data_IF_155433298330
#
_entry.id   IF_155433298330
#
_cell.length_a   1.000
_cell.length_b   1.000
_cell.length_c   1.000
_cell.angle_alpha   90.00
_cell.angle_beta   90.00
_cell.angle_gamma   90.00
#
_symmetry.space_group_name_H-M   'P 1'
#
loop_
_entity.id
_entity.type
_entity.pdbx_description
1 polymer ?
#
# COMPACT_ATOMS: atom_id res chain seq x y z
N UNK A 1 45.27 -12.95 6.89
CA UNK A 1 45.41 -11.22 7.61
C UNK A 1 44.65 -10.73 6.03
N UNK A 2 43.31 -10.52 6.31
CA UNK A 2 42.46 -9.70 4.87
C UNK A 2 42.38 -8.02 5.81
N UNK A 3 42.91 -6.90 5.10
CA UNK A 3 42.59 -5.76 5.89
C UNK A 3 41.54 -5.68 4.97
N UNK A 4 40.11 -5.14 6.02
CA UNK A 4 39.21 -4.51 5.87
C UNK A 4 39.73 -2.96 5.32
N UNK A 5 39.56 -2.59 4.12
CA UNK A 5 39.70 -1.50 3.63
C UNK A 5 38.17 -0.91 3.72
N UNK A 6 38.66 -0.03 5.34
CA UNK A 6 37.49 0.67 5.51
C UNK A 6 37.61 2.26 4.28
N UNK A 7 36.47 2.21 3.28
CA UNK A 7 36.03 3.40 2.60
C UNK A 7 35.89 4.57 3.49
N UNK A 8 36.88 5.73 3.86
CA UNK A 8 36.88 7.11 4.12
C UNK A 8 36.11 7.73 3.65
N UNK A 9 34.70 7.31 3.23
CA UNK A 9 33.86 7.79 2.29
C UNK A 9 32.85 8.88 3.67
N UNK A 10 32.68 9.68 3.30
CA UNK A 10 31.02 10.76 3.96
C UNK A 10 30.18 9.21 3.94
N UNK A 11 29.25 9.53 4.93
CA UNK A 11 28.15 8.71 5.59
C UNK A 11 26.94 9.07 4.77
N UNK A 12 26.82 10.57 5.02
CA UNK A 12 25.59 11.69 4.75
C UNK A 12 25.85 12.52 3.98
N UNK A 13 25.32 13.21 2.77
CA UNK A 13 25.70 14.02 2.05
C UNK A 13 24.16 14.87 2.00
N UNK A 14 24.63 16.45 1.98
CA UNK A 14 23.83 17.48 1.65
C UNK A 14 23.89 17.82 0.44
N UNK A 15 22.97 17.74 -0.46
CA UNK A 15 22.26 18.58 -2.37
C UNK A 15 21.98 19.38 -2.27
N UNK A 16 22.12 20.88 -2.45
CA UNK A 16 21.20 21.72 -2.74
C UNK A 16 20.93 21.20 -3.87
N UNK A 17 19.21 21.53 -3.98
CA UNK A 17 18.24 21.93 -5.25
C UNK A 17 17.42 22.73 -5.13
N UNK A 18 17.30 22.84 -6.53
CA UNK A 18 15.76 24.50 -6.84
C UNK A 18 15.38 24.26 -5.91
N UNK A 19 14.20 23.06 -5.46
CA UNK A 19 13.46 23.17 -4.19
C UNK A 19 13.72 23.28 -2.90
N UNK A 20 14.78 22.76 -2.52
CA UNK A 20 15.11 22.97 -1.23
C UNK A 20 16.77 21.65 -1.50
N UNK A 21 16.39 21.28 -0.03
CA UNK A 21 17.90 19.98 -0.13
C UNK A 21 17.42 18.80 -0.07
N UNK A 22 18.14 17.99 -0.78
CA UNK A 22 18.27 16.68 -0.60
C UNK A 22 19.48 16.10 0.26
N UNK A 23 19.47 14.87 1.28
CA UNK A 23 20.07 14.50 1.82
C UNK A 23 19.91 13.08 1.42
N UNK A 24 21.38 12.60 1.35
CA UNK A 24 21.56 11.57 0.74
C UNK A 24 22.39 10.39 1.60
N UNK A 25 22.37 9.45 1.25
CA UNK A 25 22.68 8.20 2.52
C UNK A 25 23.80 7.18 1.69
N UNK A 26 24.94 7.84 1.76
CA UNK A 26 26.29 7.12 0.43
C UNK A 26 26.54 5.62 0.56
N UNK A 27 26.41 4.99 2.24
CA UNK A 27 26.49 3.35 2.73
C UNK A 27 26.01 3.12 3.57
N UNK A 28 25.87 2.10 3.42
CA UNK A 28 25.30 0.83 4.64
C UNK A 28 25.32 1.49 6.22
N UNK A 29 24.68 2.15 6.84
CA UNK A 29 24.46 2.17 8.28
C UNK A 29 23.82 1.66 9.14
N UNK A 30 24.13 2.14 10.42
CA UNK A 30 22.74 1.70 11.53
C UNK A 30 21.98 2.55 11.54
N UNK A 31 20.57 2.90 12.07
CA UNK A 31 19.92 4.09 12.64
C UNK A 31 20.44 5.11 12.95
N UNK A 32 20.96 4.82 14.25
CA UNK A 32 21.50 6.14 15.09
C UNK A 32 22.91 6.24 14.46
N UNK A 33 23.66 5.97 13.94
CA UNK A 33 24.92 6.38 12.43
C UNK A 33 24.61 7.27 11.95
N UNK A 34 23.32 6.93 11.16
CA UNK A 34 22.77 7.84 10.03
C UNK A 34 22.10 8.79 10.51
N UNK A 35 21.53 9.13 12.29
CA UNK A 35 20.84 10.12 12.19
C UNK A 35 22.02 10.83 13.14
N UNK A 36 23.26 10.37 13.73
CA UNK A 36 23.90 10.98 14.72
C UNK A 36 24.79 12.42 13.08
N UNK A 37 25.12 11.39 12.18
CA UNK A 37 25.96 11.69 11.24
C UNK A 37 24.96 13.07 10.49
N UNK A 38 23.59 13.31 10.53
CA UNK A 38 23.04 14.06 10.03
C UNK A 38 22.89 15.20 10.72
N UNK A 39 22.63 15.14 12.61
CA UNK A 39 22.35 15.95 13.24
C UNK A 39 23.73 17.11 13.10
N UNK A 40 24.93 15.88 13.68
CA UNK A 40 26.23 16.44 13.81
C UNK A 40 26.63 17.90 12.27
N UNK A 41 26.00 17.28 11.24
CA UNK A 41 26.16 18.01 9.56
C UNK A 41 24.93 19.34 9.86
N UNK A 42 24.10 19.38 10.56
CA UNK A 42 23.27 20.66 10.92
C UNK A 42 23.76 21.21 11.90
N UNK A 43 24.27 20.53 13.19
CA UNK A 43 25.11 21.61 13.53
C UNK A 43 26.32 22.56 13.49
N UNK A 44 27.09 21.69 12.67
CA UNK A 44 28.17 22.42 12.24
C UNK A 44 27.88 24.01 11.36
N UNK A 45 26.51 23.84 10.93
CA UNK A 45 26.63 24.48 9.74
C UNK A 45 24.68 25.54 10.06
N UNK A 46 24.58 25.39 11.29
CA UNK A 46 23.53 25.79 11.85
C UNK A 46 23.23 27.31 11.19
N UNK A 47 23.60 28.22 11.61
CA UNK A 47 23.17 29.60 10.26
C UNK A 47 22.99 29.30 8.53
N UNK A 48 23.59 28.09 8.08
CA UNK A 48 23.03 27.58 7.08
C UNK A 48 21.64 27.02 6.53
N UNK A 49 21.45 26.23 8.11
CA UNK A 49 20.01 25.08 7.50
C UNK A 49 19.16 26.00 8.57
N UNK A 50 18.85 26.84 9.26
CA UNK A 50 17.92 27.90 9.54
C UNK A 50 17.04 28.10 8.66
N UNK A 51 15.80 27.39 9.00
CA UNK A 51 14.41 27.79 8.16
C UNK A 51 15.00 27.01 6.77
N UNK A 52 15.64 26.38 6.28
CA UNK A 52 15.63 25.69 5.51
C UNK A 52 14.86 24.03 4.85
N UNK A 53 14.18 24.19 3.49
CA UNK A 53 13.65 22.87 3.15
C UNK A 53 14.36 21.78 2.80
N UNK A 54 13.96 21.23 3.46
CA UNK A 54 14.42 19.86 2.94
C UNK A 54 13.26 18.64 2.51
N UNK A 55 13.65 17.98 0.94
CA UNK A 55 12.89 17.76 -0.07
C UNK A 55 12.99 16.38 -0.13
N UNK A 56 13.87 15.59 0.47
CA UNK A 56 14.18 13.95 0.43
C UNK A 56 15.39 13.68 1.00
N UNK A 57 14.72 12.51 2.05
CA UNK A 57 16.14 11.69 2.25
C UNK A 57 16.25 10.28 1.94
N UNK A 58 16.96 10.58 0.88
CA UNK A 58 17.46 9.30 -0.01
C UNK A 58 17.97 8.35 0.91
N UNK A 59 18.14 6.74 1.05
CA UNK A 59 18.32 6.05 2.16
C UNK A 59 17.42 4.66 1.75
N UNK A 60 18.36 3.59 0.96
CA UNK A 60 18.38 2.37 1.02
C UNK A 60 17.71 1.44 1.80
N UNK A 61 18.30 1.58 3.07
CA UNK A 61 19.01 0.49 3.83
C UNK A 61 18.36 0.96 5.44
N UNK A 62 16.75 2.00 5.25
CA UNK A 62 16.03 2.61 6.37
C UNK A 62 14.90 1.90 5.51
N UNK A 63 13.63 1.80 6.50
CA UNK A 63 12.60 1.67 6.36
C UNK A 63 11.70 2.89 6.53
N UNK A 64 10.26 2.99 5.88
CA UNK A 64 9.84 4.45 5.79
C UNK A 64 9.40 4.89 7.01
N UNK A 65 9.23 3.69 7.43
CA UNK A 65 9.11 4.30 9.74
C UNK A 65 10.36 4.88 10.13
N UNK A 66 11.28 4.08 9.78
CA UNK A 66 12.84 4.76 10.51
C UNK A 66 12.78 6.07 9.47
N UNK A 67 12.72 6.28 8.37
CA UNK A 67 12.64 7.67 7.88
C UNK A 67 11.51 8.32 8.48
N UNK A 68 10.74 8.34 8.85
CA UNK A 68 9.30 9.39 9.67
C UNK A 68 10.05 9.36 10.58
N UNK A 69 10.59 8.85 11.57
CA UNK A 69 11.28 9.12 13.36
C UNK A 69 12.61 9.81 12.82
N UNK A 70 13.42 9.75 11.70
CA UNK A 70 14.07 10.35 11.82
C UNK A 70 14.24 11.98 10.94
N UNK A 71 13.14 12.34 10.76
CA UNK A 71 12.29 13.52 10.26
C UNK A 71 11.42 14.42 11.27
N UNK A 72 11.08 13.33 12.20
CA UNK A 72 10.38 13.75 13.47
C UNK A 72 11.68 14.36 14.18
N UNK A 73 12.51 13.70 14.59
CA UNK A 73 13.47 13.53 15.47
C UNK A 73 14.62 15.09 15.16
N UNK A 74 14.89 14.87 13.83
CA UNK A 74 15.14 16.57 13.17
C UNK A 74 14.73 17.63 13.26
N UNK A 75 12.99 17.58 12.96
CA UNK A 75 12.08 18.67 12.86
C UNK A 75 11.80 19.30 14.98
N UNK A 76 12.07 18.44 15.69
CA UNK A 76 12.16 18.37 17.23
C UNK A 76 13.06 20.02 17.35
N UNK A 77 14.47 18.86 16.64
CA UNK A 77 15.62 19.82 17.45
C UNK A 77 16.68 21.24 16.41
N UNK A 78 16.00 21.33 15.15
CA UNK A 78 16.15 22.39 14.14
C UNK A 78 14.96 22.79 13.19
N UNK A 79 15.28 24.34 13.00
CA UNK A 79 14.45 24.68 12.28
C UNK A 79 14.36 24.30 10.91
N UNK A 80 13.99 23.36 10.70
CA UNK A 80 13.97 22.61 9.31
C UNK A 80 12.45 22.15 8.82
N UNK A 81 12.04 22.89 7.54
CA UNK A 81 10.94 22.31 7.15
C UNK A 81 10.91 21.52 5.99
N UNK A 82 10.24 20.22 6.33
CA UNK A 82 10.47 19.02 5.44
C UNK A 82 8.92 18.87 4.34
N UNK A 83 9.68 19.24 3.29
CA UNK A 83 8.69 18.88 2.46
C UNK A 83 8.25 17.71 1.69
N UNK A 84 7.21 17.22 2.06
CA UNK A 84 6.60 16.26 1.51
C UNK A 84 6.69 16.37 -0.01
N UNK A 85 8.04 16.15 -0.68
CA UNK A 85 7.62 15.86 -2.09
C UNK A 85 6.62 14.55 -1.86
N UNK A 86 5.19 14.18 -2.38
CA UNK A 86 4.57 13.31 -2.82
C UNK A 86 5.16 13.06 -3.79
N UNK A 87 6.34 11.91 -3.58
CA UNK A 87 7.16 11.31 -5.02
C UNK A 87 5.74 10.65 -5.91
N UNK A 88 4.90 11.40 -6.57
CA UNK A 88 4.60 11.13 -7.74
C UNK A 88 5.51 9.78 -8.52
N UNK A 89 6.54 8.76 -7.77
CA UNK A 89 6.31 7.46 -8.36
C UNK A 89 4.97 7.85 -9.04
N UNK A 90 4.79 7.88 -10.15
CA UNK A 90 3.40 7.61 -11.30
C UNK A 90 2.86 7.05 -10.35
N UNK A 91 1.74 8.04 -9.59
CA UNK A 91 0.27 7.96 -9.51
C UNK A 91 0.02 7.89 -11.32
N UNK A 92 0.29 6.47 -11.93
CA UNK A 92 -0.11 5.81 -13.07
C UNK A 92 -1.75 6.18 -12.66
N UNK A 93 -1.99 7.11 -14.06
CA UNK A 93 -3.48 7.80 -13.73
C UNK A 93 -4.63 6.59 -13.53
N UNK A 94 -4.62 5.65 -12.27
CA UNK A 94 -5.49 4.59 -11.79
C UNK A 94 -6.82 5.51 -12.43
N UNK A 95 -7.25 5.63 -13.24
CA UNK A 95 -9.05 6.16 -13.47
C UNK A 95 -9.60 5.15 -12.43
N UNK A 96 -11.05 5.57 -11.69
CA UNK A 96 -11.62 5.08 -10.78
C UNK A 96 -13.25 5.08 -11.65
N UNK A 97 -13.35 4.02 -12.08
CA UNK A 97 -15.00 4.09 -12.64
C UNK A 97 -15.96 3.92 -11.21
N UNK A 98 -16.86 4.86 -11.24
CA UNK A 98 -18.21 4.28 -10.46
C UNK A 98 -19.10 3.64 -11.03
N UNK A 99 -20.00 2.76 -10.37
CA UNK A 99 -20.98 2.12 -11.11
C UNK A 99 -22.48 2.22 -10.14
N UNK A 100 -23.32 3.02 -9.99
CA UNK A 100 -24.58 3.50 -9.41
C UNK A 100 -25.46 2.38 -9.89
N UNK A 101 -25.43 1.65 -11.02
CA UNK A 101 -26.37 0.82 -11.00
C UNK A 101 -25.68 -0.59 -11.70
N UNK A 102 -25.96 -1.80 -11.35
CA UNK A 102 -25.37 -2.98 -11.62
C UNK A 102 -26.65 -4.11 -12.15
N UNK A 103 -27.20 -4.49 -13.32
CA UNK A 103 -27.83 -5.34 -13.53
C UNK A 103 -27.78 -6.64 -13.74
N UNK A 104 -28.70 -7.61 -12.97
CA UNK A 104 -28.06 -8.99 -13.29
C UNK A 104 -27.87 -9.27 -14.81
N UNK A 105 -26.41 -10.26 -14.93
CA UNK A 105 -25.92 -10.76 -16.29
C UNK A 105 -25.00 -9.39 -16.98
N UNK A 106 -25.02 -8.39 -16.07
CA UNK A 106 -23.99 -7.21 -16.74
C UNK A 106 -22.58 -7.28 -16.22
N UNK A 107 -21.62 -7.69 -17.41
CA UNK A 107 -20.31 -7.75 -17.10
C UNK A 107 -19.64 -6.12 -17.21
N UNK A 108 -19.17 -5.76 -16.48
CA UNK A 108 -18.05 -4.42 -16.05
C UNK A 108 -16.74 -4.89 -16.28
N UNK A 109 -15.95 -4.56 -16.96
CA UNK A 109 -14.58 -4.41 -16.84
C UNK A 109 -14.19 -3.20 -17.38
N UNK A 110 -12.69 -3.09 -16.62
CA UNK A 110 -11.91 -1.59 -16.55
C UNK A 110 -11.14 -1.57 -15.98
N UNK A 111 -10.05 -0.89 -16.53
CA UNK A 111 -8.10 -0.61 -16.26
C UNK A 111 -8.23 0.37 -15.50
N UNK A 112 -8.34 -0.01 -14.32
CA UNK A 112 -8.04 0.88 -12.97
C UNK A 112 -9.00 0.47 -11.89
N UNK A 113 -9.34 1.85 -10.95
CA UNK A 113 -10.52 0.79 -9.96
C UNK A 113 -11.66 1.10 -10.15
N UNK A 114 -12.75 0.24 -9.80
CA UNK A 114 -13.77 -0.08 -9.86
C UNK A 114 -14.51 0.44 -8.21
N UNK A 115 -15.41 1.28 -8.12
CA UNK A 115 -16.22 1.47 -6.69
C UNK A 115 -17.61 1.05 -7.29
N UNK A 116 -18.50 -0.37 -6.94
CA UNK A 116 -19.37 -0.19 -6.94
C UNK A 116 -20.07 0.09 -5.94
N UNK A 117 -21.29 0.92 -5.67
CA UNK A 117 -21.94 2.15 -5.38
C UNK A 117 -23.23 0.99 -4.72
N UNK A 118 -23.88 0.34 -5.49
CA UNK A 118 -24.98 -0.75 -4.98
C UNK A 118 -24.77 -2.30 -5.18
N UNK A 119 -25.56 -3.54 -4.67
CA UNK A 119 -25.58 -4.61 -4.25
C UNK A 119 -24.95 -5.29 -6.00
N UNK A 120 -24.71 -6.12 -5.72
CA UNK A 120 -24.56 -6.77 -6.98
C UNK A 120 -25.02 -8.29 -6.87
N UNK A 121 -26.13 -8.49 -8.00
CA UNK A 121 -27.20 -9.17 -7.95
C UNK A 121 -26.33 -11.05 -8.92
N UNK A 122 -26.70 -11.74 -8.81
CA UNK A 122 -26.65 -13.10 -9.45
C UNK A 122 -26.54 -12.54 -11.28
N UNK A 123 -25.23 -13.49 -11.42
CA UNK A 123 -25.27 -13.07 -12.78
C UNK A 123 -24.00 -11.95 -13.40
N UNK A 124 -24.36 -10.73 -12.29
CA UNK A 124 -23.60 -9.71 -12.74
C UNK A 124 -22.11 -10.36 -12.70
N UNK A 125 -21.12 -9.66 -13.36
CA UNK A 125 -19.38 -9.44 -12.85
C UNK A 125 -19.09 -8.31 -13.04
N UNK A 126 -17.97 -7.66 -12.35
CA UNK A 126 -16.81 -6.90 -12.27
C UNK A 126 -15.55 -6.97 -12.15
N UNK A 127 -14.87 -6.46 -13.22
CA UNK A 127 -13.24 -7.04 -13.10
C UNK A 127 -12.64 -5.62 -13.56
N UNK A 128 -11.83 -5.76 -12.47
CA UNK A 128 -10.79 -4.45 -12.31
C UNK A 128 -9.09 -4.45 -12.19
N UNK A 129 -8.55 -4.33 -13.31
CA UNK A 129 -6.93 -4.04 -13.59
C UNK A 129 -6.33 -3.73 -12.06
N UNK A 130 -6.73 -2.87 -11.40
CA UNK A 130 -6.66 -2.68 -9.74
C UNK A 130 -7.26 -3.22 -8.69
N UNK A 131 -8.01 -2.01 -7.62
CA UNK A 131 -8.67 -2.57 -7.11
C UNK A 131 -10.48 -2.54 -7.14
N UNK A 132 -11.16 -3.21 -6.42
CA UNK A 132 -12.88 -3.20 -6.20
C UNK A 132 -13.36 -2.78 -5.08
N UNK A 133 -13.69 -2.09 -4.99
CA UNK A 133 -14.84 -1.18 -3.88
C UNK A 133 -15.98 -1.69 -3.86
N UNK A 134 -17.13 -2.53 -2.91
CA UNK A 134 -18.44 -2.92 -3.50
C UNK A 134 -19.09 -2.17 -2.02
N UNK A 135 -20.15 -1.48 -2.42
CA UNK A 135 -19.92 -0.76 -1.06
C UNK A 135 -21.91 -1.03 -0.79
N UNK A 136 -22.11 -2.49 -1.61
CA UNK A 136 -23.41 -3.33 -1.05
C UNK A 136 -23.04 -4.81 -0.62
N UNK A 137 -23.79 -5.82 -1.34
CA UNK A 137 -23.83 -7.17 -0.63
C UNK A 137 -23.34 -7.66 -2.19
N UNK A 138 -22.75 -8.44 -2.15
CA UNK A 138 -22.34 -9.67 -3.48
C UNK A 138 -23.54 -10.88 -3.42
N UNK A 139 -24.25 -10.68 -3.79
CA UNK A 139 -25.23 -11.86 -3.74
C UNK A 139 -24.50 -13.48 -4.64
N UNK A 140 -24.70 -14.54 -4.58
CA UNK A 140 -24.36 -15.85 -4.71
C UNK A 140 -24.49 -15.84 -6.57
N UNK A 141 -24.02 -16.35 -7.05
CA UNK A 141 -23.92 -16.52 -8.18
C UNK A 141 -23.30 -14.49 -9.21
N UNK A 142 -23.28 -13.84 -8.07
CA UNK A 142 -22.41 -12.41 -8.75
C UNK A 142 -20.53 -13.42 -8.26
N UNK A 143 -19.92 -11.88 -9.46
CA UNK A 143 -18.13 -12.14 -9.89
C UNK A 143 -18.02 -10.68 -9.47
N UNK A 144 -16.41 -11.36 -8.68
CA UNK A 144 -15.99 -10.10 -8.43
C UNK A 144 -14.27 -10.50 -8.64
N UNK A 145 -13.43 -9.88 -9.53
CA UNK A 145 -11.71 -10.18 -9.69
C UNK A 145 -11.42 -9.16 -10.27
N UNK A 146 -10.12 -8.87 -8.84
CA UNK A 146 -9.07 -7.75 -8.88
C UNK A 146 -8.02 -8.18 -8.92
N UNK A 147 -6.90 -7.53 -9.76
CA UNK A 147 -5.74 -7.17 -10.02
C UNK A 147 -4.86 -7.05 -8.19
N UNK A 148 -5.80 -6.17 -7.48
CA UNK A 148 -5.04 -5.76 -6.45
C UNK A 148 -6.23 -6.24 -5.31
N UNK A 149 -6.97 -5.21 -4.76
CA UNK A 149 -7.45 -5.78 -3.34
C UNK A 149 -9.19 -5.82 -3.57
N UNK A 150 -9.74 -6.24 -3.09
CA UNK A 150 -11.52 -6.24 -2.89
C UNK A 150 -11.97 -6.09 -1.60
N UNK A 151 -12.54 -4.75 -1.61
CA UNK A 151 -13.42 -4.09 -0.60
C UNK A 151 -14.93 -4.36 -0.76
N UNK A 152 -15.40 -5.17 0.46
CA UNK A 152 -17.15 -5.39 0.46
C UNK A 152 -17.24 -5.08 1.71
N UNK A 153 -18.64 -3.63 1.93
CA UNK A 153 -18.97 -3.13 2.75
C UNK A 153 -20.17 -4.28 3.56
N UNK A 154 -20.76 -5.20 2.90
CA UNK A 154 -21.77 -5.40 2.98
C UNK A 154 -21.04 -6.90 3.06
N UNK A 155 -22.11 -7.88 2.51
CA UNK A 155 -21.81 -9.40 2.80
C UNK A 155 -21.62 -10.23 1.45
N UNK A 156 -20.73 -10.97 1.75
CA UNK A 156 -20.35 -11.58 0.01
C UNK A 156 -20.92 -13.25 0.39
N UNK A 157 -21.77 -13.72 -0.45
CA UNK A 157 -22.05 -14.81 -0.93
C UNK A 157 -21.83 -15.93 -2.71
N UNK A 158 -21.45 -14.62 -3.23
CA UNK A 158 -20.90 -14.63 -4.32
C UNK A 158 -19.02 -15.48 -4.81
N UNK A 159 -18.65 -15.35 -5.63
CA UNK A 159 -17.11 -15.50 -5.63
C UNK A 159 -16.26 -14.09 -6.00
N UNK A 160 -15.30 -14.15 -5.40
CA UNK A 160 -14.47 -13.40 -5.29
C UNK A 160 -12.86 -13.72 -5.72
N UNK A 161 -12.17 -13.05 -6.23
CA UNK A 161 -10.92 -13.45 -6.70
C UNK A 161 -10.33 -11.92 -6.58
N UNK A 162 -9.37 -12.14 -5.37
CA UNK A 162 -8.49 -10.68 -5.18
C UNK A 162 -6.89 -11.57 -5.66
N UNK A 163 -5.80 -10.07 -6.31
CA UNK A 163 -4.78 -10.59 -6.72
C UNK A 163 -4.63 -11.23 -8.25
N UNK A 164 -5.67 -11.17 -8.88
CA UNK A 164 -5.53 -12.31 -10.07
C UNK A 164 -4.60 -12.36 -11.32
N UNK A 165 -3.57 -11.21 -10.83
CA UNK A 165 -2.18 -11.50 -12.10
C UNK A 165 -1.01 -11.76 -11.14
N UNK A 166 -1.10 -12.65 -10.00
CA UNK A 166 -0.35 -12.91 -9.10
C UNK A 166 -0.04 -12.46 -7.77
N UNK A 167 -0.43 -11.39 -7.53
CA UNK A 167 -0.26 -10.61 -6.39
C UNK A 167 -0.86 -11.23 -4.95
N UNK A 168 0.29 -12.03 -4.74
CA UNK A 168 0.28 -12.61 -3.42
C UNK A 168 -0.38 -11.77 -2.29
N UNK A 169 -0.09 -10.45 -2.01
CA UNK A 169 -0.03 -9.71 -1.23
C UNK A 169 -1.47 -9.11 -1.20
N UNK A 170 -2.17 -9.40 -2.00
CA UNK A 170 -3.79 -9.02 -2.15
C UNK A 170 -4.61 -9.26 -1.40
N UNK A 171 -5.76 -9.00 -0.45
CA UNK A 171 -6.41 -9.08 0.34
C UNK A 171 -8.17 -8.63 0.39
N UNK A 172 -9.06 -9.29 0.80
CA UNK A 172 -10.40 -9.64 0.64
C UNK A 172 -10.82 -9.20 2.14
N UNK A 173 -11.56 -7.67 1.83
CA UNK A 173 -12.35 -7.43 3.69
C UNK A 173 -13.57 -7.12 3.20
N UNK A 174 -14.29 -7.91 4.10
CA UNK A 174 -15.76 -7.67 3.90
C UNK A 174 -16.61 -7.67 5.46
N UNK A 175 -17.74 -7.06 5.40
CA UNK A 175 -18.56 -7.37 6.41
C UNK A 175 -18.94 -8.51 7.38
N UNK A 176 -19.38 -9.21 6.11
CA UNK A 176 -20.06 -10.55 6.43
C UNK A 176 -19.01 -11.68 5.28
N UNK A 177 -18.50 -12.25 6.01
CA UNK A 177 -17.46 -12.83 4.18
C UNK A 177 -17.88 -14.76 4.58
N UNK A 178 -18.98 -15.08 3.64
CA UNK A 178 -19.22 -16.35 3.37
C UNK A 178 -19.76 -16.64 2.15
N UNK A 179 -18.72 -16.41 1.02
CA UNK A 179 -18.12 -16.77 -0.20
C UNK A 179 -18.64 -18.23 -0.57
N UNK A 180 -19.00 -18.70 -1.68
CA UNK A 180 -18.69 -19.77 -2.27
C UNK A 180 -17.13 -20.61 -1.99
N UNK A 181 -16.50 -19.51 -3.09
CA UNK A 181 -15.26 -19.49 -3.26
C UNK A 181 -14.34 -18.62 -3.70
N UNK A 182 -13.25 -18.03 -2.46
CA UNK A 182 -12.84 -17.32 -1.76
C UNK A 182 -11.10 -17.58 -2.86
N UNK A 183 -10.63 -16.80 -4.17
CA UNK A 183 -9.22 -16.59 -4.19
C UNK A 183 -8.56 -15.79 -3.89
N UNK A 184 -7.44 -15.38 -3.72
CA UNK A 184 -6.28 -14.52 -3.91
C UNK A 184 -5.04 -15.15 -4.51
N UNK A 185 -4.68 -14.51 -5.36
CA UNK A 185 -3.66 -15.05 -6.43
C UNK A 185 -4.08 -16.35 -6.86
N UNK A 186 -3.38 -17.19 -6.53
CA UNK A 186 -3.40 -18.80 -7.01
C UNK A 186 -4.01 -19.56 -5.88
N UNK A 187 -4.29 -19.16 -4.98
CA UNK A 187 -5.07 -19.95 -3.29
C UNK A 187 -6.29 -20.20 -3.33
N UNK A 188 -6.72 -21.29 -3.75
CA UNK A 188 -8.50 -21.39 -3.81
C UNK A 188 -9.01 -21.43 -2.28
N UNK A 189 -9.80 -21.26 -1.28
CA UNK A 189 -10.61 -21.71 -0.62
C UNK A 189 -12.17 -21.58 -0.77
N UNK A 190 -12.73 -22.94 -0.61
CA UNK A 190 -14.03 -22.75 -0.51
C UNK A 190 -15.09 -23.48 0.51
N UNK A 191 -15.71 -22.60 0.65
CA UNK A 191 -16.65 -22.93 2.21
C UNK A 191 -17.06 -24.74 1.92
N UNK A 192 -16.87 -24.97 3.32
CA UNK A 192 -17.69 -26.35 3.20
C UNK A 192 -19.03 -26.54 2.71
N UNK A 193 -19.36 -27.78 2.41
CA UNK A 193 -20.64 -27.83 2.18
C UNK A 193 -21.64 -27.71 3.11
N UNK A 194 -23.10 -27.33 3.12
CA UNK A 194 -23.36 -27.08 4.48
C UNK A 194 -23.72 -28.46 5.30
N UNK A 195 -24.21 -29.39 4.08
CA UNK A 195 -24.40 -30.98 4.62
C UNK A 195 -23.84 -31.48 5.93
N UNK A 196 -22.54 -31.13 6.92
CA UNK A 196 -22.52 -31.48 7.82
C UNK A 196 -22.43 -31.19 9.26
N UNK A 197 -23.40 -29.84 9.22
CA UNK A 197 -23.33 -28.91 10.16
C UNK A 197 -24.87 -29.84 11.46
N UNK A 198 -25.43 -30.60 11.06
CA UNK A 198 -26.63 -30.74 11.67
C UNK A 198 -26.29 -32.09 12.44
N UNK A 199 -24.82 -32.82 12.12
CA UNK A 199 -24.68 -33.89 13.39
C UNK A 199 -24.33 -33.52 15.00
N UNK A 200 -23.90 -32.31 14.98
CA UNK A 200 -23.03 -32.49 16.24
C UNK A 200 -23.36 -31.63 17.65
N UNK A 201 -25.16 -31.27 17.14
CA UNK A 201 -26.18 -30.88 18.48
C UNK A 201 -26.72 -31.47 18.96
N UNK A 202 -26.56 -32.85 19.44
CA UNK A 202 -26.82 -34.07 20.21
C UNK A 202 -26.11 -34.82 20.91
N UNK A 203 -25.48 -34.77 21.85
CA UNK A 203 -24.18 -35.62 22.35
C UNK A 203 -24.32 -34.22 23.76
#
# INVERSE_FOLDING_TARGET
MSVNEFTTGELVEFKGSKKGIIVNIKRKATFDEIKNSIIDKLESSIGFFNGAKICSINCEYLSDIQIMMLKDDISSKFDVEFIEEYNKKEITNFQTKYVTNLRSGENIEFDGDIIVMTDMKSGSQVSATCNVVVMGDISSGARVVASGNVIVMGSVSGFIHAGAHGNKNAYVVAGNLNPKVLQIAGNIAEAPDDENYEENKHN
#
